data_IF_566336768872
#
_entry.id   IF_566336768872
#
_cell.length_a   1.000
_cell.length_b   1.000
_cell.length_c   1.000
_cell.angle_alpha   90.00
_cell.angle_beta   90.00
_cell.angle_gamma   90.00
#
_symmetry.space_group_name_H-M   'P 1'
#
loop_
_entity.id
_entity.type
_entity.pdbx_description
1 polymer ?
#
# COMPACT_ATOMS: atom_id res chain seq x y z
N UNK A 1 30.31 0.34 -17.80
CA UNK A 1 29.81 1.12 -17.33
C UNK A 1 28.94 0.58 -15.71
N UNK A 2 30.00 0.63 -14.70
CA UNK A 2 29.51 0.23 -13.02
C UNK A 2 28.86 1.15 -12.62
N UNK A 3 27.21 1.36 -12.17
CA UNK A 3 26.84 2.17 -11.16
C UNK A 3 27.37 1.31 -9.97
N UNK A 4 27.78 2.31 -8.95
CA UNK A 4 28.18 1.69 -7.71
C UNK A 4 27.00 2.26 -6.96
N UNK A 5 26.46 1.24 -6.13
CA UNK A 5 25.38 1.38 -5.20
C UNK A 5 25.79 1.02 -3.59
N UNK A 6 25.76 2.23 -2.72
CA UNK A 6 25.71 1.97 -1.67
C UNK A 6 24.78 2.56 -0.61
N UNK A 7 24.53 1.60 0.37
CA UNK A 7 23.46 2.03 1.43
C UNK A 7 24.44 2.94 2.40
N UNK A 8 22.93 4.13 1.89
CA UNK A 8 23.46 5.29 3.22
C UNK A 8 23.10 5.22 4.07
N UNK A 9 23.73 5.23 5.34
CA UNK A 9 22.93 4.38 6.56
C UNK A 9 23.24 5.52 7.89
N UNK A 10 22.90 6.08 8.47
CA UNK A 10 22.92 7.76 9.61
C UNK A 10 24.12 7.13 10.39
N UNK A 11 24.73 7.43 10.53
CA UNK A 11 25.74 7.47 11.61
C UNK A 11 24.98 7.31 13.29
N UNK A 12 24.39 8.37 13.58
CA UNK A 12 23.75 8.50 14.41
C UNK A 12 22.04 8.65 14.40
N UNK A 13 20.82 8.38 15.21
CA UNK A 13 19.39 9.01 15.01
C UNK A 13 19.31 10.13 15.45
N UNK A 14 20.38 10.77 15.69
CA UNK A 14 20.26 12.36 15.98
C UNK A 14 20.80 13.32 14.48
N UNK A 15 21.62 12.64 13.41
CA UNK A 15 21.82 13.24 12.41
C UNK A 15 20.85 13.73 11.94
N UNK A 16 20.88 14.69 11.39
CA UNK A 16 20.34 15.91 10.29
C UNK A 16 20.15 15.38 9.05
N UNK A 17 18.93 15.26 8.38
CA UNK A 17 18.57 14.87 6.97
C UNK A 17 19.21 15.47 5.74
N UNK A 18 19.29 16.81 6.25
CA UNK A 18 19.68 17.91 5.40
C UNK A 18 21.33 17.74 5.32
N UNK A 19 21.68 17.38 6.72
CA UNK A 19 23.41 16.99 6.37
C UNK A 19 23.59 16.18 5.48
N UNK A 20 22.95 14.97 5.90
CA UNK A 20 23.24 13.64 5.28
C UNK A 20 22.88 13.67 3.71
N UNK A 21 22.02 14.69 3.41
CA UNK A 21 21.32 14.95 1.93
C UNK A 21 22.70 15.94 0.91
N UNK A 22 23.11 16.71 1.90
CA UNK A 22 24.50 17.29 1.24
C UNK A 22 25.77 16.70 1.17
N UNK A 23 26.12 15.48 2.08
CA UNK A 23 27.06 15.27 1.53
C UNK A 23 26.90 13.49 0.46
N UNK A 24 25.64 13.18 0.40
CA UNK A 24 24.80 12.15 -0.75
C UNK A 24 25.42 13.41 -2.12
N UNK A 25 25.05 14.39 -2.47
CA UNK A 25 24.61 15.28 -3.62
C UNK A 25 26.14 16.38 -3.71
N UNK A 26 26.98 16.51 -2.89
CA UNK A 26 27.85 17.29 -3.46
C UNK A 26 29.02 17.05 -3.46
N UNK A 27 29.11 15.67 -2.64
CA UNK A 27 30.63 14.78 -1.75
C UNK A 27 30.71 13.64 -3.07
N UNK A 28 29.67 13.00 -3.09
CA UNK A 28 29.44 12.05 -3.90
C UNK A 28 29.13 12.06 -5.00
N UNK A 29 28.13 13.01 -5.66
CA UNK A 29 27.62 13.46 -6.59
C UNK A 29 26.53 11.86 -6.91
N UNK A 30 26.14 11.64 -6.11
CA UNK A 30 25.10 10.64 -6.15
C UNK A 30 23.18 10.93 -5.24
N UNK A 31 22.59 10.08 -5.47
CA UNK A 31 21.46 10.95 -5.15
C UNK A 31 20.62 8.88 -4.91
N UNK A 32 19.77 9.41 -3.42
CA UNK A 32 18.41 8.42 -2.87
C UNK A 32 18.16 7.79 -3.98
N UNK A 33 18.72 6.56 -4.01
CA UNK A 33 17.31 5.61 -5.02
C UNK A 33 16.20 5.25 -4.03
N UNK A 34 15.46 5.24 -3.72
CA UNK A 34 14.07 4.22 -3.06
C UNK A 34 14.15 2.90 -3.82
N UNK A 35 14.45 1.86 -3.15
CA UNK A 35 14.21 1.08 -3.94
C UNK A 35 12.90 0.31 -4.13
N UNK A 36 12.79 -0.41 -5.02
CA UNK A 36 11.37 -0.38 -5.45
C UNK A 36 10.36 -1.80 -4.47
N UNK A 37 10.89 -2.49 -3.59
CA UNK A 37 10.01 -2.27 -2.40
C UNK A 37 9.55 -1.90 -1.52
N UNK A 38 9.86 -0.73 -1.49
CA UNK A 38 9.86 0.67 -0.28
C UNK A 38 8.65 1.37 -1.36
N UNK A 39 8.83 1.25 -2.62
CA UNK A 39 8.11 2.08 -3.86
C UNK A 39 6.57 1.12 -3.01
N UNK A 40 6.38 0.17 -3.83
CA UNK A 40 5.72 -0.59 -3.63
C UNK A 40 4.64 -0.72 -2.45
N UNK A 41 5.57 -0.90 -1.43
CA UNK A 41 5.17 -0.82 -0.22
C UNK A 41 3.85 0.60 0.24
N UNK A 42 4.81 1.44 0.00
CA UNK A 42 4.26 3.26 -0.24
C UNK A 42 2.81 2.55 -0.65
N UNK A 43 2.89 2.79 -2.04
CA UNK A 43 1.77 2.94 -2.55
C UNK A 43 0.79 2.29 -2.09
N UNK A 44 0.71 0.69 -1.56
CA UNK A 44 -0.20 -0.29 -0.71
C UNK A 44 -0.64 0.24 0.15
N UNK A 45 0.48 0.69 0.71
CA UNK A 45 0.01 1.38 2.45
C UNK A 45 -0.86 2.60 2.57
N UNK A 46 -0.39 3.80 1.26
CA UNK A 46 -0.93 5.17 1.34
C UNK A 46 -2.47 4.71 0.46
N UNK A 47 -2.34 3.66 -0.32
CA UNK A 47 -3.73 4.01 -0.90
C UNK A 47 -4.69 3.54 0.12
N UNK A 48 -4.85 2.62 1.18
CA UNK A 48 -5.54 2.56 2.14
C UNK A 48 -5.59 3.56 2.94
N UNK A 49 -4.67 4.16 3.43
CA UNK A 49 -4.69 5.72 4.12
C UNK A 49 -5.68 6.44 3.52
N UNK A 50 -5.75 6.87 2.30
CA UNK A 50 -5.93 7.49 1.94
C UNK A 50 -7.75 7.36 1.42
N UNK A 51 -8.23 6.61 0.86
CA UNK A 51 -9.53 5.62 1.06
C UNK A 51 -10.06 5.67 2.61
N UNK A 52 -9.21 5.55 3.39
CA UNK A 52 -9.75 5.64 5.34
C UNK A 52 -9.89 7.01 5.33
N UNK A 53 -9.15 8.04 5.22
CA UNK A 53 -9.28 9.54 5.07
C UNK A 53 -10.24 10.08 4.38
N UNK A 54 -10.90 9.66 3.15
CA UNK A 54 -11.72 9.84 2.13
C UNK A 54 -12.99 9.15 2.18
N UNK A 55 -13.37 8.33 3.24
CA UNK A 55 -14.29 7.45 3.13
C UNK A 55 -15.61 8.45 3.46
N UNK A 56 -16.00 9.21 3.56
CA UNK A 56 -16.95 10.09 3.24
C UNK A 56 -17.18 10.55 2.09
N UNK A 57 -16.21 10.98 1.17
CA UNK A 57 -16.41 11.69 -0.30
C UNK A 57 -15.85 10.73 -1.21
N UNK A 58 -15.49 9.21 -1.00
CA UNK A 58 -15.02 8.16 -1.92
C UNK A 58 -16.56 7.28 -1.90
N UNK A 59 -17.22 7.03 -2.92
CA UNK A 59 -18.10 5.91 -2.89
C UNK A 59 -17.29 4.70 -2.81
N UNK A 60 -17.99 3.29 -2.14
CA UNK A 60 -17.70 2.27 -2.12
C UNK A 60 -17.18 1.44 -3.21
N UNK A 61 -17.68 1.59 -4.38
CA UNK A 61 -17.25 1.01 -5.91
C UNK A 61 -15.98 1.19 -5.97
N UNK A 62 -15.83 2.78 -6.05
CA UNK A 62 -14.48 3.68 -6.75
C UNK A 62 -13.41 3.23 -5.39
N UNK A 63 -13.63 3.11 -4.06
CA UNK A 63 -12.41 2.90 -3.33
C UNK A 63 -12.10 1.27 -3.44
N UNK A 64 -13.19 0.03 -3.40
CA UNK A 64 -12.86 -1.14 -4.02
C UNK A 64 -12.15 -1.47 -5.41
N UNK A 65 -12.52 -0.62 -6.32
CA UNK A 65 -11.80 -0.39 -7.43
C UNK A 65 -10.83 0.23 -7.80
N UNK A 66 -9.97 1.20 -6.64
CA UNK A 66 -8.64 1.88 -6.36
C UNK A 66 -7.81 0.44 -5.98
N UNK A 67 -8.43 -0.37 -5.02
CA UNK A 67 -7.92 -1.36 -4.04
C UNK A 67 -7.32 -2.08 -5.35
N UNK A 68 -8.61 -2.80 -5.93
CA UNK A 68 -8.33 -3.75 -7.09
C UNK A 68 -7.17 -3.49 -7.69
N UNK A 69 -7.20 -2.10 -8.76
CA UNK A 69 -6.29 -1.96 -9.04
C UNK A 69 -4.76 -1.71 -8.94
N UNK A 70 -4.71 -1.41 -7.50
CA UNK A 70 -3.33 -1.12 -7.27
C UNK A 70 -2.99 -2.39 -6.75
N UNK A 71 -3.91 -3.40 -6.29
CA UNK A 71 -3.59 -5.17 -6.27
C UNK A 71 -2.99 -5.48 -7.73
N UNK A 72 -3.52 -5.60 -8.46
CA UNK A 72 -3.24 -5.98 -9.98
C UNK A 72 -1.99 -5.45 -10.49
N UNK A 73 -1.94 -4.18 -9.95
CA UNK A 73 -0.67 -3.66 -10.76
C UNK A 73 0.70 -3.58 -9.78
N UNK A 74 0.57 -4.06 -8.43
CA UNK A 74 1.72 -4.72 -8.29
C UNK A 74 2.16 -5.89 -7.85
N UNK A 75 1.16 -6.36 -9.11
CA UNK A 75 1.63 -7.95 -9.85
C UNK A 75 1.42 -7.79 -11.47
N UNK A 76 1.88 -6.74 -12.01
CA UNK A 76 2.55 -6.39 -13.26
C UNK A 76 3.90 -5.89 -13.23
N UNK A 77 4.34 -5.76 -14.68
CA UNK A 77 6.13 -5.55 -14.67
C UNK A 77 6.02 -3.86 -14.75
N UNK A 78 5.32 -2.81 -14.41
CA UNK A 78 5.06 -1.62 -14.17
C UNK A 78 4.00 -1.02 -13.14
N UNK A 79 3.72 -0.44 -12.18
CA UNK A 79 3.17 0.06 -11.63
C UNK A 79 2.98 1.55 -12.49
N UNK A 80 2.13 2.36 -12.86
CA UNK A 80 1.75 3.56 -12.78
C UNK A 80 0.17 4.35 -12.17
N UNK A 81 1.34 5.03 -11.56
CA UNK A 81 0.27 5.52 -10.23
C UNK A 81 -0.92 6.18 -10.95
N UNK A 82 -0.57 7.40 -12.36
CA UNK A 82 -1.55 8.60 -12.37
C UNK A 82 -2.75 7.98 -13.65
N UNK A 83 -2.24 6.48 -14.33
CA UNK A 83 -3.41 6.09 -15.15
C UNK A 83 -3.94 5.22 -14.09
N UNK A 84 -3.79 4.93 -13.06
CA UNK A 84 -4.38 4.11 -11.93
C UNK A 84 -5.89 5.29 -11.23
N UNK A 85 -5.14 6.29 -10.93
CA UNK A 85 -5.85 7.58 -10.65
C UNK A 85 -7.08 8.34 -11.97
N UNK A 86 -6.49 8.22 -12.80
CA UNK A 86 -7.18 8.63 -13.84
C UNK A 86 -8.39 7.71 -14.03
N UNK A 87 -7.93 6.30 -14.35
CA UNK A 87 -8.84 5.20 -14.65
C UNK A 87 -10.23 5.39 -13.17
N UNK A 88 -9.66 5.36 -12.48
CA UNK A 88 -10.39 5.05 -10.98
C UNK A 88 -11.57 6.42 -10.49
N UNK A 89 -10.28 7.14 -10.27
CA UNK A 89 -11.08 8.83 -9.77
C UNK A 89 -11.66 9.33 -10.99
N UNK A 90 -12.77 9.75 -11.09
CA UNK A 90 -13.54 10.98 -11.86
C UNK A 90 -13.18 12.19 -11.28
N UNK A 91 -13.13 12.51 -9.83
CA UNK A 91 -12.65 13.95 -9.76
C UNK A 91 -10.81 13.94 -9.98
N UNK A 92 -11.13 14.97 -10.72
CA UNK A 92 -9.47 15.73 -10.90
C UNK A 92 -8.89 16.29 -9.31
N UNK A 93 -9.59 16.86 -8.44
CA UNK A 93 -8.79 17.15 -7.20
C UNK A 93 -8.52 15.75 -6.44
N UNK A 94 -9.37 14.76 -6.53
CA UNK A 94 -9.06 13.31 -5.81
C UNK A 94 -8.37 13.05 -6.36
N UNK A 95 -7.71 12.74 -7.77
CA UNK A 95 -6.44 12.67 -8.13
C UNK A 95 -5.61 13.29 -7.62
N UNK A 96 -5.44 14.47 -8.06
CA UNK A 96 -3.99 15.41 -7.57
C UNK A 96 -4.03 15.09 -6.33
N UNK A 97 -4.87 14.84 -5.22
CA UNK A 97 -4.98 14.54 -3.82
C UNK A 97 -4.19 13.27 -3.64
N UNK A 98 -5.09 12.67 -4.35
CA UNK A 98 -3.59 10.92 -4.10
C UNK A 98 -2.43 10.87 -4.75
N UNK A 99 -2.44 11.36 -6.05
CA UNK A 99 -1.07 11.34 -6.08
C UNK A 99 -0.16 12.10 -5.04
N UNK A 100 -0.24 13.81 -4.88
CA UNK A 100 0.53 14.22 -3.76
C UNK A 100 0.75 13.99 -2.52
N UNK A 101 -0.02 13.08 -2.27
CA UNK A 101 -0.04 12.66 -0.73
C UNK A 101 1.04 11.48 -0.94
N UNK A 102 1.06 10.59 -2.28
CA UNK A 102 1.65 9.17 -2.42
C UNK A 102 3.60 10.29 -2.30
N UNK A 103 3.23 11.54 -3.14
CA UNK A 103 4.90 12.12 -3.69
C UNK A 103 5.45 12.43 -2.24
N UNK A 104 3.93 13.12 -1.20
CA UNK A 104 4.69 13.83 -0.08
C UNK A 104 5.68 12.70 0.81
N UNK A 105 4.80 11.07 1.08
CA UNK A 105 5.73 10.20 1.68
C UNK A 105 6.78 9.44 1.30
N UNK A 106 7.28 10.00 0.30
CA UNK A 106 8.49 9.69 -0.39
C UNK A 106 8.25 8.67 -1.62
N UNK A 107 7.03 9.16 -2.34
CA UNK A 107 7.18 8.31 -4.24
C UNK A 107 8.15 8.77 -4.53
N UNK A 108 9.31 8.80 -5.25
CA UNK A 108 9.78 9.61 -5.87
C UNK A 108 9.71 9.58 -7.60
N UNK A 109 8.87 8.55 -8.10
CA UNK A 109 8.17 8.26 -9.36
C UNK A 109 7.33 8.20 -9.24
N UNK A 110 6.52 8.33 -10.50
CA UNK A 110 4.83 7.35 -10.97
C UNK A 110 4.59 6.79 -11.37
N UNK A 111 5.60 6.31 -12.13
CA UNK A 111 5.60 5.34 -12.89
C UNK A 111 7.15 4.58 -12.51
N UNK A 112 7.12 3.24 -11.99
CA UNK A 112 8.25 2.22 -11.58
C UNK A 112 8.03 0.97 -11.63
N UNK A 113 8.90 -0.16 -11.68
CA UNK A 113 8.42 -1.54 -11.57
C UNK A 113 8.18 -2.19 -9.72
N UNK A 114 7.61 -2.89 -10.03
CA UNK A 114 7.25 -3.30 -8.37
C UNK A 114 8.05 -4.64 -8.09
N UNK A 115 7.85 -4.42 -6.73
CA UNK A 115 8.63 -5.78 -6.07
C UNK A 115 7.47 -7.11 -5.98
N UNK A 116 7.32 -7.48 -7.03
CA UNK A 116 6.47 -8.90 -6.92
C UNK A 116 6.61 -9.99 -6.53
N UNK A 117 7.97 -9.99 -5.58
CA UNK A 117 8.26 -11.15 -4.69
C UNK A 117 7.77 -11.16 -3.52
N UNK A 118 7.50 -9.05 -2.92
CA UNK A 118 7.00 -8.94 -1.94
C UNK A 118 5.52 -8.88 -2.07
N UNK A 119 5.17 -8.52 -3.29
CA UNK A 119 3.25 -8.72 -3.43
C UNK A 119 2.72 -9.85 -3.29
N UNK A 120 3.37 -10.54 -4.07
CA UNK A 120 2.79 -12.49 -3.97
C UNK A 120 3.19 -12.35 -2.38
N UNK A 121 3.58 -12.38 -1.81
CA UNK A 121 3.94 -13.33 -0.78
C UNK A 121 2.98 -12.10 -0.03
N UNK A 122 2.58 -10.94 -0.11
CA UNK A 122 1.85 -10.24 0.64
C UNK A 122 0.73 -10.79 0.21
N UNK A 123 -0.06 -11.15 -0.98
CA UNK A 123 -1.16 -11.38 -1.59
C UNK A 123 -1.41 -12.92 -1.00
N UNK A 124 -0.65 -13.78 -0.33
CA UNK A 124 -0.94 -14.76 0.49
C UNK A 124 -1.38 -14.81 1.54
N UNK A 125 -1.36 -14.18 2.34
CA UNK A 125 -1.96 -13.58 3.74
C UNK A 125 -3.62 -12.68 3.71
N UNK A 126 -4.28 -13.05 4.09
CA UNK A 126 -5.60 -12.14 4.22
C UNK A 126 -5.45 -12.22 5.77
N UNK A 127 -5.86 -10.52 6.36
CA UNK A 127 -5.66 -10.53 7.73
C UNK A 127 -6.66 -9.49 7.91
N UNK A 128 -8.13 -10.44 8.85
CA UNK A 128 -9.14 -8.83 9.07
C UNK A 128 -8.83 -9.09 10.44
N UNK A 129 -9.00 -7.42 10.61
CA UNK A 129 -9.02 -6.59 11.57
C UNK A 129 -9.76 -5.76 12.40
N UNK A 130 -10.47 -6.69 13.48
CA UNK A 130 -12.08 -6.38 14.36
C UNK A 130 -11.54 -5.87 15.22
N UNK A 131 -12.64 -4.16 15.57
CA UNK A 131 -12.85 -3.72 17.12
C UNK A 131 -12.69 -4.32 18.11
N UNK A 132 -11.64 -3.77 19.24
CA UNK A 132 -10.86 -4.51 20.83
C UNK A 132 -9.57 -5.10 20.01
N UNK A 133 -9.05 -5.06 18.78
CA UNK A 133 -7.54 -5.68 18.52
C UNK A 133 -8.01 -6.93 18.20
N UNK A 134 -9.31 -7.64 17.78
CA UNK A 134 -9.35 -9.27 17.48
C UNK A 134 -8.96 -9.54 16.27
N UNK A 135 -8.10 -10.08 15.83
CA UNK A 135 -8.00 -10.42 14.43
C UNK A 135 -7.71 -12.24 13.90
N UNK A 136 -8.32 -11.89 12.84
CA UNK A 136 -8.65 -13.10 11.66
C UNK A 136 -7.22 -13.35 10.61
N UNK A 137 -6.78 -14.25 10.43
CA UNK A 137 -5.27 -14.20 9.65
C UNK A 137 -5.29 -15.99 9.38
N UNK A 138 -5.05 -15.69 8.14
CA UNK A 138 -4.61 -17.09 7.31
C UNK A 138 -4.06 -16.79 6.03
N UNK A 139 -4.20 -18.14 5.31
CA UNK A 139 -3.83 -17.84 3.51
C UNK A 139 -4.85 -17.19 3.01
N UNK A 140 -4.62 -16.88 2.13
CA UNK A 140 -5.79 -15.61 1.49
C UNK A 140 -6.75 -16.50 0.55
N UNK A 141 -6.08 -17.27 -0.20
CA UNK A 141 -6.79 -18.63 -0.99
C UNK A 141 -8.35 -19.15 0.30
N UNK A 142 -7.92 -19.74 1.79
CA UNK A 142 -8.21 -20.14 2.45
C UNK A 142 -9.03 -19.38 3.26
N UNK A 143 -8.81 -18.27 3.87
CA UNK A 143 -9.59 -16.78 4.61
C UNK A 143 -10.97 -16.76 3.77
N UNK A 144 -11.13 -16.20 2.35
CA UNK A 144 -12.05 -16.58 0.67
C UNK A 144 -12.95 -17.78 0.88
N UNK A 145 -12.35 -18.52 1.57
CA UNK A 145 -13.57 -19.72 1.65
C UNK A 145 -14.31 -19.97 2.41
N UNK A 146 -13.59 -19.45 3.89
CA UNK A 146 -14.28 -19.89 4.86
C UNK A 146 -15.12 -18.07 5.85
N UNK A 147 -14.52 -16.84 5.24
CA UNK A 147 -14.82 -15.92 5.49
C UNK A 147 -15.74 -15.14 4.84
N UNK A 148 -17.03 -14.91 5.21
CA UNK A 148 -18.10 -14.08 4.39
C UNK A 148 -18.09 -13.03 5.53
N UNK A 149 -17.84 -11.75 4.42
CA UNK A 149 -18.12 -10.58 5.07
C UNK A 149 -19.85 -9.68 4.50
N UNK A 150 -20.61 -10.07 5.51
CA UNK A 150 -21.96 -9.58 5.19
C UNK A 150 -22.22 -7.90 5.68
N UNK A 151 -23.19 -7.35 4.12
CA UNK A 151 -23.72 -6.08 4.47
C UNK A 151 -23.70 -5.52 5.91
N UNK A 152 -22.98 -4.06 5.88
CA UNK A 152 -23.17 -2.72 6.97
C UNK A 152 -25.20 -3.22 7.71
N UNK A 153 -24.69 -3.89 8.69
CA UNK A 153 -26.26 -3.35 9.90
C UNK A 153 -26.84 -2.25 9.98
N UNK A 154 -27.95 -1.75 10.24
CA UNK A 154 -28.43 -0.02 10.23
C UNK A 154 -27.80 0.28 11.33
N UNK A 155 -27.36 -0.31 11.94
CA UNK A 155 -25.60 0.42 13.14
C UNK A 155 -24.47 0.22 13.04
N UNK A 156 -24.75 0.19 11.43
CA UNK A 156 -22.98 0.66 10.20
C UNK A 156 -22.18 -0.68 11.26
N UNK A 157 -22.56 -1.64 11.44
CA UNK A 157 -21.60 -2.66 12.16
C UNK A 157 -21.03 -3.95 10.66
N UNK A 158 -19.99 -3.96 10.78
CA UNK A 158 -19.91 -5.33 9.71
C UNK A 158 -20.13 -6.79 10.71
N UNK A 159 -20.56 -7.52 9.54
CA UNK A 159 -20.63 -8.62 10.41
C UNK A 159 -19.59 -9.75 9.28
N UNK A 160 -18.99 -10.22 10.44
CA UNK A 160 -18.28 -11.15 9.57
C UNK A 160 -18.76 -12.99 10.17
N UNK A 161 -19.16 -13.62 9.30
CA UNK A 161 -19.33 -15.28 9.38
C UNK A 161 -18.54 -15.98 8.55
N UNK A 162 -17.82 -17.03 10.20
CA UNK A 162 -16.83 -18.00 10.07
C UNK A 162 -17.47 -19.45 9.83
N UNK A 163 -17.21 -19.99 9.02
CA UNK A 163 -18.01 -21.68 8.63
C UNK A 163 -16.93 -22.30 8.85
N UNK A 164 -16.53 -23.18 9.36
CA UNK A 164 -15.46 -24.17 9.31
C UNK A 164 -16.10 -25.30 9.63
N UNK A 165 -15.46 -26.51 9.27
CA UNK A 165 -16.17 -28.27 9.50
C UNK A 165 -15.48 -28.33 10.88
N UNK A 166 -14.23 -28.04 11.50
CA UNK A 166 -13.79 -28.44 12.44
C UNK A 166 -13.28 -27.22 13.16
N UNK A 167 -13.70 -26.89 14.64
CA UNK A 167 -13.79 -25.81 15.11
C UNK A 167 -12.82 -26.62 16.72
N UNK A 168 -11.13 -26.08 16.67
CA UNK A 168 -10.52 -25.87 17.89
C UNK A 168 -10.34 -24.81 18.47
N UNK A 169 -10.45 -24.73 19.61
CA UNK A 169 -10.26 -23.39 20.71
C UNK A 169 -8.26 -24.09 21.12
N UNK A 170 -7.67 -23.84 20.82
CA UNK A 170 -6.35 -23.85 21.38
C UNK A 170 -6.19 -22.56 23.01
#
# INVERSE_FOLDING_TARGET
>A
RYDIVFRNQPASKDEDPDTAAMWLEAFLEAYEVVPPRRMTQLVVKETENWIAQNAEHIDEQAAAKLRNAVRTMVQSDEIDVEAIAEHVLANEIQREDYIGILLDKGLTETSFVPDRDWAERASRKTTYLCDGGVQVSGPSDVIDDVVQILPKTADRKTRLVIETRKFCQK
#
